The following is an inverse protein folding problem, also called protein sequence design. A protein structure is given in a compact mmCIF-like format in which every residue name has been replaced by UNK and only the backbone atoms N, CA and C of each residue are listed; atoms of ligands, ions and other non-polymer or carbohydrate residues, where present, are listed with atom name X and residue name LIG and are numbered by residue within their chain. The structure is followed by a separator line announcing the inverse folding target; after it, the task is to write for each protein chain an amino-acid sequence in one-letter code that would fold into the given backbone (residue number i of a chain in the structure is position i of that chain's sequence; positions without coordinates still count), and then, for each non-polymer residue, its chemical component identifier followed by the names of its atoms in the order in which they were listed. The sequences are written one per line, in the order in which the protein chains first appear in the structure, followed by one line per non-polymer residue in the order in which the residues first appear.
data_IF_863128220411
#
_entry.id   IF_863128220411
#
_cell.length_a   1.000
_cell.length_b   1.000
_cell.length_c   1.000
_cell.angle_alpha   90.00
_cell.angle_beta   90.00
_cell.angle_gamma   90.00
#
_symmetry.space_group_name_H-M   'P 1'
#
loop_
_entity.id
_entity.type
_entity.pdbx_description
1 polymer ?
#
# COMPACT_ATOMS: atom_id res chain seq x y z
N UNK A 1 -23.55 21.58 -4.99
CA UNK A 1 -24.76 20.15 -4.57
C UNK A 1 -26.46 20.90 -5.51
N UNK A 2 -27.11 19.97 -5.80
CA UNK A 2 -28.25 20.01 -6.08
C UNK A 2 -29.07 20.16 -4.99
N UNK A 3 -29.95 20.92 -4.86
CA UNK A 3 -31.09 21.41 -3.78
C UNK A 3 -32.80 21.50 -4.95
N UNK A 4 -33.40 21.92 -3.37
CA UNK A 4 -34.33 21.99 -4.10
C UNK A 4 -35.18 23.20 -3.13
N UNK A 5 -35.54 24.74 -3.65
CA UNK A 5 -35.89 25.74 -2.62
C UNK A 5 -37.50 25.30 -2.41
N UNK A 6 -37.85 26.43 -1.34
CA UNK A 6 -39.40 26.67 -1.09
C UNK A 6 -40.08 26.60 -1.97
N UNK A 7 -39.84 26.73 -3.22
CA UNK A 7 -40.97 27.37 -4.73
C UNK A 7 -40.93 25.88 -5.18
N UNK A 8 -39.55 25.01 -5.26
CA UNK A 8 -39.30 23.78 -5.80
C UNK A 8 -39.05 23.68 -7.47
N UNK A 9 -37.90 24.69 -6.67
CA UNK A 9 -37.05 25.01 -8.26
C UNK A 9 -35.37 24.23 -7.77
N UNK A 10 -35.19 23.77 -8.90
CA UNK A 10 -33.86 23.04 -8.45
C UNK A 10 -32.65 24.10 -8.98
N UNK A 11 -31.68 24.02 -8.00
CA UNK A 11 -30.87 25.27 -7.71
C UNK A 11 -29.19 24.06 -7.52
N UNK A 12 -28.53 24.33 -8.41
CA UNK A 12 -27.10 23.88 -8.00
C UNK A 12 -26.11 25.31 -7.29
N UNK A 13 -26.10 24.55 -5.92
CA UNK A 13 -25.31 25.54 -5.09
C UNK A 13 -24.03 25.31 -4.70
N UNK A 14 -22.93 25.84 -4.15
CA UNK A 14 -21.69 26.22 -3.54
C UNK A 14 -22.43 26.03 -1.95
N UNK A 15 -23.01 27.08 -1.44
CA UNK A 15 -23.20 27.74 -0.64
C UNK A 15 -23.33 26.84 0.57
N UNK A 16 -22.76 27.16 1.50
CA UNK A 16 -22.74 26.59 3.02
C UNK A 16 -22.90 27.65 4.08
N UNK A 17 -23.84 27.62 4.87
CA UNK A 17 -24.51 26.48 5.27
C UNK A 17 -25.85 26.67 4.01
N UNK A 18 -26.72 25.59 3.82
CA UNK A 18 -27.73 26.45 2.90
C UNK A 18 -28.82 26.84 3.86
N UNK A 19 -29.72 27.71 2.88
CA UNK A 19 -30.53 29.13 3.50
C UNK A 19 -31.58 27.74 4.05
N UNK A 20 -32.23 28.33 5.16
CA UNK A 20 -33.67 27.26 5.65
C UNK A 20 -34.54 27.05 4.77
N UNK A 21 -35.27 25.69 4.60
CA UNK A 21 -35.71 25.20 4.09
C UNK A 21 -35.54 24.78 2.61
N UNK A 22 -33.95 25.14 2.16
CA UNK A 22 -33.88 24.09 1.08
C UNK A 22 -33.56 22.85 0.97
N UNK A 23 -33.65 21.94 0.55
CA UNK A 23 -33.10 20.58 0.40
C UNK A 23 -32.59 19.87 -0.74
N UNK A 24 -31.35 19.18 0.11
CA UNK A 24 -30.36 18.91 -0.85
C UNK A 24 -31.11 17.31 -1.62
N UNK A 25 -30.92 17.57 -2.97
CA UNK A 25 -31.15 16.30 -3.49
C UNK A 25 -30.37 15.47 -3.85
N UNK A 26 -30.25 14.03 -3.49
CA UNK A 26 -29.32 13.33 -4.18
C UNK A 26 -30.12 13.11 -5.55
N UNK A 27 -28.68 12.19 -6.35
CA UNK A 27 -29.04 11.36 -7.79
C UNK A 27 -29.93 10.64 -7.88
N UNK A 28 -30.42 9.94 -6.79
CA UNK A 28 -31.19 8.71 -7.27
C UNK A 28 -32.40 9.23 -6.96
N UNK A 29 -32.99 10.57 -6.15
CA UNK A 29 -34.04 11.72 -5.72
C UNK A 29 -34.52 12.02 -6.94
N UNK A 30 -33.24 12.87 -7.69
CA UNK A 30 -33.72 13.44 -8.53
C UNK A 30 -34.31 12.35 -10.28
N UNK A 31 -33.28 11.23 -10.02
CA UNK A 31 -33.91 10.30 -10.56
C UNK A 31 -35.44 9.70 -10.60
N UNK A 32 -35.78 9.60 -9.65
CA UNK A 32 -36.73 8.70 -9.39
C UNK A 32 -37.52 10.15 -9.41
N UNK A 33 -37.45 11.16 -8.85
CA UNK A 33 -38.62 12.36 -9.33
C UNK A 33 -39.03 12.59 -10.80
N UNK A 34 -37.88 12.42 -11.71
CA UNK A 34 -38.00 12.21 -13.44
C UNK A 34 -38.97 11.24 -13.71
N UNK A 35 -39.00 9.91 -12.96
CA UNK A 35 -39.74 9.00 -13.52
C UNK A 35 -41.08 8.84 -13.17
N UNK A 36 -41.55 9.73 -12.37
CA UNK A 36 -42.39 9.84 -11.74
C UNK A 36 -43.39 10.59 -12.51
N UNK A 37 -42.87 11.13 -13.48
CA UNK A 37 -43.35 12.79 -13.97
C UNK A 37 -43.91 12.30 -15.48
N UNK A 38 -45.36 12.58 -16.15
CA UNK A 38 -45.91 12.69 -17.11
C UNK A 38 -44.58 12.74 -18.48
N UNK A 39 -44.85 12.19 -19.68
CA UNK A 39 -43.43 12.90 -20.63
C UNK A 39 -43.73 14.28 -20.91
N UNK A 40 -44.69 14.60 -21.34
CA UNK A 40 -44.35 16.04 -21.34
C UNK A 40 -44.20 16.93 -20.26
N UNK A 41 -44.29 16.78 -18.86
CA UNK A 41 -43.84 17.67 -17.90
C UNK A 41 -42.24 16.98 -17.22
N UNK A 42 -42.23 15.78 -17.84
CA UNK A 42 -40.49 15.43 -18.18
C UNK A 42 -39.82 16.23 -18.42
N UNK A 43 -40.18 17.06 -20.31
CA UNK A 43 -39.75 17.46 -21.40
C UNK A 43 -39.82 19.09 -20.76
N UNK A 44 -40.64 19.35 -19.90
CA UNK A 44 -41.24 20.29 -19.99
C UNK A 44 -39.75 21.00 -18.67
N UNK A 45 -39.43 19.74 -18.18
CA UNK A 45 -38.01 20.06 -16.57
C UNK A 45 -37.36 20.56 -17.50
N UNK A 46 -36.96 19.46 -18.77
CA UNK A 46 -35.18 19.96 -19.38
C UNK A 46 -35.08 21.36 -19.53
N UNK A 47 -36.23 22.09 -19.87
CA UNK A 47 -36.33 22.86 -20.88
C UNK A 47 -36.35 24.52 -19.70
N UNK A 48 -36.50 23.57 -18.41
CA UNK A 48 -35.86 24.65 -17.35
C UNK A 48 -34.90 25.40 -17.20
N UNK A 49 -34.45 26.18 -16.65
CA UNK A 49 -33.08 26.82 -16.76
C UNK A 49 -32.75 26.88 -15.22
N UNK A 50 -32.32 26.02 -14.88
CA UNK A 50 -30.81 25.66 -13.92
C UNK A 50 -30.09 26.64 -13.75
N UNK A 51 -29.96 27.37 -12.62
CA UNK A 51 -29.80 28.69 -11.65
C UNK A 51 -28.26 27.55 -11.00
N UNK A 52 -26.78 27.08 -11.98
CA UNK A 52 -25.71 27.10 -11.02
C UNK A 52 -24.67 28.34 -10.86
N UNK A 53 -24.44 28.73 -9.65
CA UNK A 53 -24.43 30.07 -8.94
C UNK A 53 -23.68 31.54 -10.36
N UNK A 54 -24.44 30.66 -11.88
CA UNK A 54 -24.72 31.19 -12.58
C UNK A 54 -25.44 30.17 -13.59
N UNK A 55 -26.57 30.80 -14.46
CA UNK A 55 -27.46 30.20 -15.43
C UNK A 55 -26.90 28.84 -16.24
N UNK A 56 -27.19 27.78 -15.88
CA UNK A 56 -27.27 26.82 -16.94
C UNK A 56 -28.59 26.11 -17.72
N UNK A 57 -28.52 25.96 -18.91
CA UNK A 57 -29.81 25.52 -19.72
C UNK A 57 -29.84 23.53 -19.03
N UNK A 58 -31.16 23.74 -18.55
CA UNK A 58 -31.21 22.15 -18.61
C UNK A 58 -31.20 21.45 -19.90
N UNK A 59 -31.77 22.15 -21.08
CA UNK A 59 -31.18 21.50 -21.94
C UNK A 59 -29.94 20.81 -22.37
N UNK A 60 -28.73 21.14 -21.80
CA UNK A 60 -27.87 21.10 -21.41
C UNK A 60 -26.91 19.69 -20.41
N UNK A 61 -27.86 20.02 -19.57
CA UNK A 61 -27.91 18.39 -18.91
C UNK A 61 -28.42 17.50 -19.16
N UNK A 62 -29.63 17.65 -20.36
CA UNK A 62 -30.44 16.60 -21.05
C UNK A 62 -29.61 15.81 -22.14
N UNK A 63 -28.51 17.34 -22.68
CA UNK A 63 -27.58 16.40 -23.56
C UNK A 63 -27.04 15.18 -23.01
N UNK A 64 -25.87 15.69 -22.62
CA UNK A 64 -25.04 14.59 -21.18
C UNK A 64 -25.58 13.67 -20.75
N UNK A 65 -27.05 13.87 -20.50
CA UNK A 65 -27.63 12.53 -19.87
C UNK A 65 -27.49 11.68 -21.34
N UNK A 66 -28.81 12.65 -22.40
CA UNK A 66 -28.43 11.48 -23.57
C UNK A 66 -27.02 10.99 -24.15
N UNK A 67 -26.41 12.07 -24.29
CA UNK A 67 -24.48 10.92 -24.55
C UNK A 67 -24.56 9.66 -23.75
N UNK A 68 -24.75 10.27 -22.09
CA UNK A 68 -24.21 8.86 -21.58
C UNK A 68 -25.09 7.44 -21.34
N UNK A 69 -26.65 7.81 -21.66
CA UNK A 69 -27.13 6.60 -22.45
C UNK A 69 -26.78 6.50 -23.90
N UNK A 70 -26.26 7.34 -24.47
CA UNK A 70 -25.60 6.45 -25.92
C UNK A 70 -24.63 5.42 -25.91
N UNK A 71 -23.54 6.12 -24.81
CA UNK A 71 -22.28 5.42 -24.34
C UNK A 71 -22.97 4.12 -23.86
N UNK A 72 -23.49 4.02 -22.70
CA UNK A 72 -24.06 3.27 -22.11
C UNK A 72 -24.78 2.09 -22.93
N UNK A 73 -25.36 2.19 -23.88
CA UNK A 73 -26.27 1.50 -24.94
C UNK A 73 -24.90 0.32 -25.47
N UNK A 74 -23.94 1.61 -26.12
CA UNK A 74 -22.97 0.55 -26.67
C UNK A 74 -22.09 -0.45 -26.31
N UNK A 75 -21.53 -0.32 -24.60
CA UNK A 75 -21.33 -1.46 -23.69
C UNK A 75 -22.08 -2.40 -23.35
N UNK A 76 -23.43 -2.27 -22.94
CA UNK A 76 -24.52 -2.93 -22.65
C UNK A 76 -25.14 -4.14 -23.85
N UNK A 77 -24.57 -3.92 -24.80
CA UNK A 77 -25.59 -4.64 -26.47
C UNK A 77 -24.27 -5.53 -26.81
N UNK A 78 -23.25 -5.60 -26.36
CA UNK A 78 -21.90 -6.31 -26.88
C UNK A 78 -21.35 -7.18 -25.39
N UNK A 79 -20.60 -6.60 -24.72
CA UNK A 79 -20.04 -7.42 -23.68
C UNK A 79 -19.87 -6.90 -22.30
N UNK A 80 -21.11 -7.16 -21.91
CA UNK A 80 -21.28 -6.11 -20.40
C UNK A 80 -20.23 -6.37 -19.26
N UNK A 81 -19.27 -7.48 -19.36
CA UNK A 81 -18.18 -7.81 -18.85
C UNK A 81 -16.57 -7.33 -19.45
N UNK A 82 -16.25 -6.30 -19.92
CA UNK A 82 -15.08 -5.96 -21.06
C UNK A 82 -14.71 -5.00 -20.15
N UNK A 83 -13.39 -5.10 -20.67
CA UNK A 83 -12.31 -4.34 -19.12
C UNK A 83 -12.75 -2.71 -19.20
N UNK A 84 -12.77 -1.99 -20.40
CA UNK A 84 -13.76 -0.63 -20.28
C UNK A 84 -14.75 -0.63 -19.51
N UNK A 85 -15.51 -1.04 -19.33
CA UNK A 85 -16.96 -1.19 -18.44
C UNK A 85 -16.56 -1.54 -17.13
N UNK A 86 -15.66 -2.64 -16.88
CA UNK A 86 -15.09 -3.04 -15.38
C UNK A 86 -14.16 -2.20 -14.90
N UNK A 87 -13.69 -0.80 -15.90
CA UNK A 87 -12.48 -0.21 -15.40
C UNK A 87 -13.08 0.78 -14.48
N UNK A 88 -14.43 0.95 -15.01
CA UNK A 88 -15.04 2.32 -14.81
C UNK A 88 -16.29 1.89 -13.39
N UNK A 89 -16.04 0.75 -12.84
CA UNK A 89 -17.01 0.10 -11.71
C UNK A 89 -15.81 0.24 -10.22
N UNK A 90 -16.49 1.00 -9.41
CA UNK A 90 -15.09 1.21 -8.32
C UNK A 90 -14.88 -0.08 -7.73
N UNK A 91 -16.32 -0.97 -7.47
CA UNK A 91 -16.02 -2.16 -6.45
C UNK A 91 -15.04 -3.08 -7.25
N UNK A 92 -14.59 -3.10 -8.69
CA UNK A 92 -14.50 -3.78 -9.32
C UNK A 92 -12.73 -3.26 -9.93
N UNK A 93 -12.58 -1.85 -9.49
CA UNK A 93 -11.58 -1.78 -9.43
C UNK A 93 -10.63 -1.69 -7.71
N UNK A 94 -11.84 -1.87 -6.89
CA UNK A 94 -11.20 -1.90 -5.40
C UNK A 94 -10.46 -3.04 -5.26
N UNK A 95 -11.81 -4.55 -5.80
CA UNK A 95 -10.99 -5.88 -6.12
C UNK A 95 -9.78 -6.05 -6.93
N UNK A 96 -9.17 -5.56 -7.75
CA UNK A 96 -8.00 -5.55 -8.48
C UNK A 96 -7.21 -4.78 -7.91
N UNK A 97 -7.24 -3.82 -7.05
CA UNK A 97 -6.23 -3.21 -6.07
C UNK A 97 -5.99 -4.61 -4.90
N UNK A 98 -7.02 -4.94 -4.03
CA UNK A 98 -6.70 -5.82 -2.76
C UNK A 98 -5.93 -7.39 -3.69
N UNK A 99 -6.55 -7.94 -4.83
CA UNK A 99 -5.72 -8.97 -5.57
C UNK A 99 -3.93 -8.27 -6.36
N UNK A 100 -4.00 -7.12 -6.39
CA UNK A 100 -2.64 -6.88 -6.34
C UNK A 100 -1.73 -6.66 -5.38
N UNK A 101 -1.80 -6.37 -4.08
CA UNK A 101 -1.43 -6.50 -2.82
C UNK A 101 -1.05 -7.83 -2.41
N UNK A 102 -2.25 -8.91 -2.72
CA UNK A 102 -1.75 -9.90 -2.14
C UNK A 102 -1.21 -10.94 -3.35
N UNK A 103 -1.14 -10.39 -4.93
CA UNK A 103 0.30 -10.79 -5.35
C UNK A 103 1.31 -10.15 -5.14
N UNK A 104 1.57 -9.11 -4.63
CA UNK A 104 2.39 -8.39 -4.38
C UNK A 104 3.00 -8.89 -3.31
N UNK A 105 2.64 -9.02 -2.59
CA UNK A 105 2.94 -9.54 -0.58
C UNK A 105 3.61 -11.28 -0.89
N UNK A 106 2.90 -11.81 -1.63
CA UNK A 106 3.07 -13.27 -2.13
C UNK A 106 4.71 -13.14 -2.79
N UNK A 107 4.92 -11.93 -3.65
CA UNK A 107 5.86 -11.88 -4.45
C UNK A 107 7.26 -10.96 -3.59
N UNK A 108 7.06 -10.55 -2.27
CA UNK A 108 7.92 -10.06 -1.19
C UNK A 108 8.24 -11.20 -0.47
N UNK A 109 7.49 -12.38 -0.46
CA UNK A 109 8.09 -13.66 0.83
C UNK A 109 6.96 -13.66 1.82
N UNK A 110 5.52 -13.68 1.42
CA UNK A 110 4.32 -13.62 2.88
C UNK A 110 4.10 -14.96 2.09
N UNK A 111 3.89 -15.92 2.57
CA UNK A 111 3.48 -17.43 2.01
C UNK A 111 1.82 -17.48 3.05
N UNK A 112 1.82 -16.91 3.72
CA UNK A 112 0.35 -17.15 5.02
C UNK A 112 -0.44 -16.62 3.85
N UNK A 113 -1.88 -17.54 3.97
CA UNK A 113 -2.94 -17.07 3.40
C UNK A 113 -3.64 -15.84 3.82
N UNK A 114 -3.72 -14.96 2.42
CA UNK A 114 -3.87 -13.54 2.51
C UNK A 114 -5.21 -13.17 1.49
N UNK A 115 -5.83 -12.62 2.64
CA UNK A 115 -7.38 -12.43 2.08
C UNK A 115 -7.39 -11.42 0.99
N UNK A 116 -8.20 -11.00 -0.06
CA UNK A 116 -8.54 -9.64 -0.39
C UNK A 116 -9.59 -9.17 0.04
N UNK A 117 -10.02 -8.96 1.76
CA UNK A 117 -10.82 -8.36 2.27
C UNK A 117 -10.34 -6.50 2.33
N UNK A 118 -11.64 -6.18 2.26
CA UNK A 118 -11.65 -4.46 2.29
C UNK A 118 -10.54 -3.93 3.54
N UNK A 119 -10.97 -4.86 4.60
CA UNK A 119 -9.58 -4.69 5.83
C UNK A 119 -8.26 -4.66 5.39
N UNK A 120 -8.01 -4.90 4.24
CA UNK A 120 -6.40 -6.05 3.99
C UNK A 120 -5.59 -4.76 4.09
N UNK A 121 -5.54 -3.62 3.72
CA UNK A 121 -4.93 -2.47 3.85
C UNK A 121 -4.58 -1.74 5.30
N UNK A 122 -5.54 -2.05 6.18
CA UNK A 122 -5.40 -2.01 7.76
C UNK A 122 -4.81 -3.15 8.45
N UNK A 123 -4.47 -4.42 7.76
CA UNK A 123 -3.30 -5.30 8.55
C UNK A 123 -4.67 -6.25 9.20
N UNK A 124 -5.39 -6.73 8.70
CA UNK A 124 -6.59 -7.65 8.61
C UNK A 124 -6.26 -9.30 9.27
N UNK A 125 -5.15 -9.32 7.61
CA UNK A 125 -4.56 -10.26 7.99
C UNK A 125 -3.74 -10.99 8.91
N UNK A 126 -3.38 -12.03 9.05
CA UNK A 126 -2.21 -12.78 9.79
C UNK A 126 -0.89 -13.21 8.90
N UNK A 127 0.18 -12.85 9.69
CA UNK A 127 1.41 -13.38 9.08
C UNK A 127 2.23 -13.37 10.43
N UNK A 128 3.45 -14.21 9.86
CA UNK A 128 4.91 -14.58 10.89
C UNK A 128 5.38 -13.07 10.80
N UNK A 129 6.04 -13.60 12.00
CA UNK A 129 7.24 -12.16 12.32
C UNK A 129 8.27 -12.19 11.28
N UNK A 130 9.05 -13.75 10.70
CA UNK A 130 9.61 -13.65 9.75
C UNK A 130 9.22 -13.45 8.02
N UNK A 131 7.94 -13.49 7.87
CA UNK A 131 7.70 -13.28 6.76
C UNK A 131 7.59 -11.67 6.77
N UNK A 132 6.77 -10.95 7.59
CA UNK A 132 6.92 -9.56 7.72
C UNK A 132 7.81 -8.72 7.68
N UNK A 133 9.04 -9.36 8.11
CA UNK A 133 10.50 -8.62 8.29
C UNK A 133 11.03 -9.16 6.97
N UNK A 134 11.12 -9.92 6.48
CA UNK A 134 11.40 -10.06 4.87
C UNK A 134 10.76 -9.42 3.81
N UNK A 135 9.16 -9.59 4.10
CA UNK A 135 8.68 -8.11 3.21
C UNK A 135 9.52 -6.61 3.59
N UNK A 136 9.40 -6.10 4.59
CA UNK A 136 10.00 -5.02 4.92
C UNK A 136 11.37 -5.04 4.06
N UNK A 137 12.45 -6.33 4.35
CA UNK A 137 13.69 -6.64 3.61
C UNK A 137 13.40 -5.93 2.16
N UNK A 138 12.24 -7.08 1.41
CA UNK A 138 11.91 -6.45 -0.23
C UNK A 138 11.55 -5.13 -0.55
N UNK A 139 10.64 -4.37 0.56
CA UNK A 139 10.33 -3.40 0.24
C UNK A 139 11.30 -2.52 -0.33
N UNK A 140 12.39 -2.59 1.11
CA UNK A 140 13.47 -1.47 0.90
C UNK A 140 14.51 -1.52 -0.07
N UNK A 141 14.64 -2.69 -0.25
CA UNK A 141 15.85 -3.36 -1.12
C UNK A 141 15.80 -3.50 -2.58
N UNK A 142 14.27 -3.70 -2.78
CA UNK A 142 13.89 -4.10 -4.03
C UNK A 142 13.97 -5.88 -4.60
N UNK A 143 14.52 -6.20 -3.50
CA UNK A 143 15.00 -7.79 -3.79
C UNK A 143 14.82 -8.48 -2.56
N UNK A 144 14.24 -9.78 -2.92
CA UNK A 144 13.25 -10.66 -2.49
C UNK A 144 15.18 -11.61 -2.04
N UNK A 145 15.02 -11.97 -0.95
CA UNK A 145 16.51 -12.76 -0.96
C UNK A 145 16.10 -14.19 -0.61
N UNK A 146 16.33 -15.22 -1.34
CA UNK A 146 15.81 -16.38 -0.87
C UNK A 146 17.34 -17.54 -0.55
N UNK A 147 16.93 -18.03 0.44
CA UNK A 147 17.61 -18.12 1.42
C UNK A 147 18.33 -20.08 0.91
N UNK A 148 18.51 -20.32 -0.34
CA UNK A 148 18.75 -21.69 -0.55
C UNK A 148 19.72 -22.31 0.12
N UNK A 149 19.35 -23.92 0.79
CA UNK A 149 20.21 -24.99 1.29
C UNK A 149 21.48 -25.03 0.02
N UNK A 150 22.26 -24.58 -0.36
CA UNK A 150 23.59 -24.90 -0.76
C UNK A 150 24.26 -25.72 -0.82
N UNK A 151 23.68 -27.08 0.04
CA UNK A 151 24.09 -28.63 0.10
C UNK A 151 24.54 -28.85 -0.97
N UNK A 152 25.67 -28.65 -1.40
CA UNK A 152 26.64 -29.53 -2.32
C UNK A 152 27.19 -30.86 -1.67
N UNK A 153 26.28 -31.44 -0.69
CA UNK A 153 26.88 -32.57 -0.22
C UNK A 153 26.08 -33.59 -1.11
N UNK A 154 26.84 -34.67 -1.34
CA UNK A 154 26.69 -35.90 -2.35
C UNK A 154 25.97 -37.10 -1.12
N UNK A 155 24.65 -36.31 -1.19
CA UNK A 155 24.17 -36.85 -0.17
C UNK A 155 22.84 -37.89 -1.14
N UNK A 156 23.11 -39.30 -1.16
CA UNK A 156 22.12 -40.29 -1.98
C UNK A 156 20.89 -39.60 -2.54
N UNK A 157 20.27 -39.96 -3.35
CA UNK A 157 18.88 -39.40 -3.95
C UNK A 157 17.98 -39.97 -3.01
N UNK A 158 17.23 -39.57 -2.17
CA UNK A 158 16.25 -39.64 -1.53
C UNK A 158 15.49 -38.64 -0.68
N UNK A 159 14.54 -37.78 -0.87
CA UNK A 159 13.95 -36.87 0.04
C UNK A 159 14.71 -35.50 0.52
N UNK A 160 14.93 -34.74 -0.35
CA UNK A 160 15.34 -33.14 0.10
C UNK A 160 14.04 -32.31 -0.77
N UNK A 161 12.90 -32.38 0.14
CA UNK A 161 11.94 -31.35 0.39
C UNK A 161 12.76 -30.55 1.16
N UNK A 162 13.50 -29.15 0.35
CA UNK A 162 14.00 -28.18 1.06
C UNK A 162 12.90 -27.48 1.40
N UNK A 163 12.63 -26.56 2.46
CA UNK A 163 11.68 -25.83 2.30
C UNK A 163 12.14 -24.38 2.11
N UNK A 164 11.89 -23.85 0.91
CA UNK A 164 12.40 -23.08 0.59
C UNK A 164 12.33 -21.66 1.42
N UNK A 165 11.51 -21.78 2.11
CA UNK A 165 11.13 -20.50 3.59
C UNK A 165 11.54 -20.90 4.27
N UNK A 166 12.63 -21.96 5.22
CA UNK A 166 13.33 -22.14 6.31
C UNK A 166 14.53 -21.09 6.10
N UNK A 167 14.21 -19.69 7.10
CA UNK A 167 15.09 -19.02 7.22
C UNK A 167 16.63 -20.00 7.84
N UNK A 168 17.36 -19.79 6.86
CA UNK A 168 18.66 -20.03 7.31
C UNK A 168 19.55 -19.24 8.19
N UNK A 169 19.25 -20.14 9.84
CA UNK A 169 20.48 -20.08 10.88
C UNK A 169 21.98 -20.37 10.17
N UNK A 170 22.45 -21.32 9.67
CA UNK A 170 23.49 -21.78 9.67
C UNK A 170 24.43 -21.12 8.47
N UNK A 171 25.44 -20.23 8.99
CA UNK A 171 25.94 -19.97 7.50
C UNK A 171 27.30 -20.42 7.03
N UNK A 172 27.75 -21.36 7.93
CA UNK A 172 28.33 -22.59 7.05
C UNK A 172 28.71 -23.72 8.46
N UNK A 173 29.53 -25.00 7.42
CA UNK A 173 29.61 -25.66 8.16
C UNK A 173 31.24 -26.49 7.68
N UNK A 174 31.97 -26.83 8.87
CA UNK A 174 33.37 -26.83 8.28
C UNK A 174 33.48 -28.35 9.36
N UNK A 175 34.33 -29.16 8.54
CA UNK A 175 34.54 -30.05 9.70
C UNK A 175 36.55 -29.71 10.56
N UNK A 176 36.48 -30.77 11.70
CA UNK A 176 37.56 -30.43 12.11
C UNK A 176 38.38 -29.88 11.45
N UNK A 177 39.11 -30.61 10.49
CA UNK A 177 40.48 -30.85 9.70
C UNK A 177 39.87 -29.09 8.98
N UNK A 178 38.88 -28.29 8.83
CA UNK A 178 38.69 -26.93 8.24
C UNK A 178 38.21 -27.17 7.09
N UNK A 179 37.64 -28.44 6.09
CA UNK A 179 36.83 -28.83 5.11
C UNK A 179 35.67 -28.19 5.81
N UNK A 180 35.29 -27.43 4.27
CA UNK A 180 34.03 -26.67 4.52
C UNK A 180 32.81 -27.67 4.01
N UNK A 181 31.63 -27.91 4.88
CA UNK A 181 30.97 -29.31 4.39
C UNK A 181 29.55 -28.36 3.71
N UNK A 182 29.57 -27.53 4.31
CA UNK A 182 27.84 -26.62 3.62
C UNK A 182 28.48 -25.16 4.10
N UNK A 183 27.90 -24.01 2.83
CA UNK A 183 28.00 -22.73 3.02
C UNK A 183 26.43 -22.36 2.43
N UNK A 184 25.84 -21.75 2.89
CA UNK A 184 24.68 -20.79 2.52
C UNK A 184 24.45 -20.33 1.55
N UNK A 185 24.27 -19.95 0.19
CA UNK A 185 23.79 -19.33 -0.86
C UNK A 185 22.53 -18.87 -0.32
N UNK A 186 22.93 -17.49 -0.94
CA UNK A 186 21.85 -16.09 -1.14
C UNK A 186 21.11 -15.92 -2.23
N UNK A 187 20.27 -16.30 -2.96
CA UNK A 187 19.77 -15.85 -3.90
C UNK A 187 18.75 -14.65 -4.16
N UNK A 188 19.26 -13.54 -5.23
CA UNK A 188 18.65 -12.61 -5.14
C UNK A 188 17.44 -12.25 -6.43
N UNK A 189 16.42 -12.07 -5.72
CA UNK A 189 15.08 -11.92 -6.84
C UNK A 189 14.65 -10.61 -6.81
N UNK A 190 14.89 -10.19 -8.09
CA UNK A 190 14.27 -8.75 -7.85
C UNK A 190 12.90 -8.64 -8.52
N UNK A 191 12.13 -8.04 -6.75
CA UNK A 191 10.63 -7.90 -7.14
C UNK A 191 10.53 -6.75 -7.39
N UNK A 192 10.87 -5.35 -6.85
CA UNK A 192 10.40 -4.23 -6.93
C UNK A 192 11.59 -2.78 -7.76
N UNK A 193 11.45 -2.29 -8.60
CA UNK A 193 11.80 -1.25 -9.25
C UNK A 193 12.84 -1.01 -8.33
N UNK A 194 13.77 -0.14 -8.63
CA UNK A 194 14.90 0.10 -7.60
C UNK A 194 14.13 2.14 -7.14
N UNK A 195 13.54 2.70 -7.75
CA UNK A 195 13.24 3.80 -7.38
C UNK A 195 11.70 3.67 -6.56
N UNK A 196 11.01 2.75 -7.38
CA UNK A 196 10.17 2.59 -6.05
C UNK A 196 10.52 1.78 -4.56
N UNK A 197 11.29 1.20 -4.38
CA UNK A 197 11.90 0.51 -3.09
C UNK A 197 12.26 2.06 -2.48
N UNK A 198 13.25 2.78 -3.42
CA UNK A 198 13.76 4.23 -2.91
C UNK A 198 12.87 5.20 -2.58
N UNK A 199 11.59 5.40 -2.90
CA UNK A 199 9.85 5.97 -2.52
C UNK A 199 9.50 5.64 -1.44
N UNK A 200 9.45 3.96 -1.25
CA UNK A 200 8.72 3.24 -0.13
C UNK A 200 9.59 3.70 0.87
N UNK A 201 10.96 3.56 0.87
CA UNK A 201 12.29 3.90 1.84
C UNK A 201 11.95 5.12 2.61
N UNK A 202 11.86 6.12 1.67
CA UNK A 202 11.73 7.99 1.98
C UNK A 202 10.04 7.94 3.15
N UNK A 203 8.82 6.87 2.54
CA UNK A 203 7.78 7.73 3.15
C UNK A 203 8.33 6.33 4.38
N UNK A 204 8.59 5.03 4.80
CA UNK A 204 9.15 4.75 5.88
C UNK A 204 10.29 5.22 6.88
N UNK A 205 10.60 5.96 6.59
CA UNK A 205 11.61 7.01 7.41
C UNK A 205 10.84 7.68 8.17
N UNK A 206 9.72 8.56 7.61
CA UNK A 206 8.67 9.30 8.49
C UNK A 206 8.43 8.66 9.57
N UNK A 207 8.02 7.39 9.59
CA UNK A 207 7.34 6.67 11.03
C UNK A 207 8.23 7.02 12.46
N UNK A 208 9.57 7.68 12.05
CA UNK A 208 10.31 8.15 13.77
C UNK A 208 10.25 9.55 14.02
N UNK A 209 10.22 10.57 12.53
CA UNK A 209 10.20 11.79 13.16
C UNK A 209 8.91 12.34 13.45
N UNK A 210 7.92 11.62 12.58
CA UNK A 210 6.52 11.86 12.43
C UNK A 210 5.27 11.25 13.39
N UNK A 211 6.01 10.03 12.97
CA UNK A 211 4.97 8.63 13.81
C UNK A 211 4.96 8.30 15.09
N UNK A 212 4.91 6.97 15.24
CA UNK A 212 4.56 6.75 16.52
C UNK A 212 6.08 5.87 17.03
N UNK A 213 7.11 5.71 15.80
CA UNK A 213 8.52 5.44 16.19
C UNK A 213 9.33 6.64 16.91
N UNK A 214 8.73 7.67 17.28
CA UNK A 214 9.73 9.03 17.71
C UNK A 214 10.52 8.25 19.05
N UNK A 215 10.51 7.60 19.82
CA UNK A 215 11.23 7.03 21.03
C UNK A 215 12.75 6.76 20.37
N UNK A 216 12.78 6.36 19.02
CA UNK A 216 13.91 5.58 19.01
C UNK A 216 14.81 7.17 17.96
N UNK A 217 14.30 8.38 17.86
CA UNK A 217 15.11 9.94 17.82
C UNK A 217 16.04 9.88 19.20
N UNK A 218 15.56 9.67 20.07
CA UNK A 218 16.20 9.87 21.59
C UNK A 218 17.62 8.95 21.44
N UNK A 219 16.99 7.47 21.48
CA UNK A 219 17.82 6.47 21.99
C UNK A 219 18.32 5.35 20.66
N UNK A 220 17.91 6.04 19.17
CA UNK A 220 18.99 5.44 18.07
C UNK A 220 19.86 6.01 17.95
N UNK A 221 21.09 6.41 18.14
CA UNK A 221 22.40 6.59 17.79
C UNK A 221 23.14 6.29 17.32
N UNK A 222 24.46 6.94 16.27
CA UNK A 222 25.30 6.50 15.41
C UNK A 222 26.04 6.41 16.61
N UNK A 223 26.96 4.97 16.84
CA UNK A 223 28.04 4.39 17.62
C UNK A 223 29.10 3.85 17.06
N UNK A 224 30.36 4.01 17.66
CA UNK A 224 31.17 2.77 17.53
C UNK A 224 31.94 1.97 18.51
N UNK A 225 32.59 1.13 17.68
CA UNK A 225 33.13 0.06 18.70
C UNK A 225 34.67 0.95 19.33
N UNK A 226 35.06 1.60 18.29
CA UNK A 226 36.01 2.58 18.80
C UNK A 226 36.35 3.53 19.50
N UNK A 227 36.27 3.87 20.76
CA UNK A 227 36.27 4.57 22.31
C UNK A 227 36.61 6.26 21.60
N UNK A 228 37.66 6.48 20.62
CA UNK A 228 38.12 7.64 20.11
C UNK A 228 36.52 8.17 19.27
N UNK A 229 36.60 7.41 18.38
CA UNK A 229 35.26 7.41 17.31
C UNK A 229 34.12 7.53 17.58
N UNK A 230 33.90 7.36 19.30
CA UNK A 230 32.67 6.69 19.86
C UNK A 230 32.43 8.33 19.99
N UNK A 231 33.32 8.92 20.77
CA UNK A 231 33.36 10.23 21.88
C UNK A 231 33.31 11.14 20.82
N UNK A 232 33.85 11.31 19.74
CA UNK A 232 33.63 12.07 18.36
C UNK A 232 31.61 12.48 17.93
N UNK A 233 31.29 10.56 17.65
CA UNK A 233 30.51 10.80 17.05
C UNK A 233 29.08 10.76 18.73
N UNK A 234 28.87 10.99 19.80
CA UNK A 234 29.06 11.51 20.73
C UNK A 234 28.58 12.68 20.49
N UNK A 235 29.50 13.13 20.41
CA UNK A 235 29.69 14.69 20.31
C UNK A 235 28.64 15.45 19.48
N UNK A 236 28.39 14.55 18.09
CA UNK A 236 28.05 15.33 17.16
C UNK A 236 26.57 14.90 16.52
N UNK A 237 26.14 14.19 18.15
CA UNK A 237 24.39 13.84 18.27
C UNK A 237 23.46 13.49 16.82
N UNK A 238 24.96 12.76 16.56
CA UNK A 238 24.03 11.98 14.48
C UNK A 238 22.97 11.10 14.89
N UNK A 239 21.90 11.39 14.25
CA UNK A 239 20.46 10.15 14.28
C UNK A 239 21.05 9.27 13.42
N UNK A 240 20.61 7.73 13.26
CA UNK A 240 20.99 6.72 12.76
C UNK A 240 19.09 6.81 11.55
N UNK A 241 19.56 6.63 10.38
CA UNK A 241 18.46 6.45 9.50
C UNK A 241 17.29 5.73 9.51
N UNK A 242 16.91 5.40 10.70
CA UNK A 242 15.89 4.14 10.49
C UNK A 242 14.65 4.01 9.62
N UNK A 243 14.83 3.28 8.85
CA UNK A 243 13.33 3.26 8.28
C UNK A 243 12.26 1.72 8.78
N UNK A 244 11.04 1.89 9.09
CA UNK A 244 10.00 1.17 9.58
C UNK A 244 8.75 1.41 9.72
N UNK A 245 7.89 0.63 10.40
CA UNK A 245 6.49 0.64 10.72
C UNK A 245 6.33 0.22 11.81
N UNK A 246 5.53 0.50 12.74
CA UNK A 246 5.04 0.03 13.96
C UNK A 246 3.63 -0.63 13.68
N UNK A 247 3.08 -1.44 15.08
CA UNK A 247 1.82 -2.18 14.64
C UNK A 247 1.33 -2.24 16.17
N UNK A 248 0.52 -2.26 16.24
CA UNK A 248 -0.27 -2.16 17.46
C UNK A 248 -1.73 -3.13 16.92
N UNK A 249 -2.34 -3.94 18.13
CA UNK A 249 -3.21 -4.58 18.14
C UNK A 249 -4.52 -3.73 18.49
N UNK A 250 -5.08 -4.40 18.36
CA UNK A 250 -6.18 -3.95 19.42
C UNK A 250 -6.89 -4.37 20.93
N UNK A 251 -7.21 -2.93 21.82
CA UNK A 251 -6.62 -2.90 23.01
C UNK A 251 -4.91 -3.16 23.55
N UNK A 252 -4.60 -2.57 22.64
CA UNK A 252 -2.60 -2.74 23.01
C UNK A 252 -2.09 -3.86 23.39
N UNK A 253 -3.11 -4.90 23.05
CA UNK A 253 -2.29 -6.25 23.48
C UNK A 253 -1.12 -6.96 23.07
N UNK A 254 -0.95 -6.44 21.95
CA UNK A 254 0.43 -6.27 21.24
C UNK A 254 1.01 -5.37 20.36
N UNK A 255 2.28 -5.71 20.63
CA UNK A 255 2.67 -4.18 19.81
C UNK A 255 3.62 -4.82 18.71
N UNK A 256 4.46 -4.34 17.55
CA UNK A 256 4.97 -4.74 16.46
C UNK A 256 6.29 -4.05 16.42
N UNK A 257 6.97 -3.90 15.83
CA UNK A 257 7.77 -2.96 15.07
C UNK A 257 8.93 -3.83 14.03
N UNK A 258 8.44 -3.32 12.72
CA UNK A 258 9.37 -3.80 11.55
C UNK A 258 10.32 -2.94 10.82
N UNK A 259 11.78 -2.47 10.94
CA UNK A 259 12.93 -2.09 10.85
C UNK A 259 13.68 -2.09 9.64
N UNK A 260 14.28 -1.44 8.94
CA UNK A 260 15.43 -1.81 8.27
C UNK A 260 16.80 -0.65 8.99
N UNK A 261 17.92 -0.79 8.90
CA UNK A 261 19.07 -0.17 9.53
C UNK A 261 20.02 -0.33 8.37
N UNK A 262 20.10 0.59 7.75
CA UNK A 262 21.00 0.52 6.34
C UNK A 262 22.56 0.57 6.90
N UNK A 263 23.40 0.02 6.30
CA UNK A 263 24.47 0.02 6.48
C UNK A 263 25.87 0.92 5.82
N UNK A 264 27.18 1.74 6.80
CA UNK A 264 27.12 2.32 5.61
C UNK A 264 28.23 1.93 4.63
N UNK A 265 28.69 2.05 3.88
CA UNK A 265 28.83 1.62 2.59
C UNK A 265 29.91 2.95 1.43
N UNK A 266 30.68 1.85 1.07
CA UNK A 266 31.92 3.00 0.29
C UNK A 266 33.25 2.25 0.96
N UNK A 267 34.56 2.84 0.21
CA UNK A 267 35.96 2.56 0.55
C UNK A 267 36.16 3.33 2.16
N UNK A 268 35.53 4.33 2.75
CA UNK A 268 35.67 5.09 3.56
C UNK A 268 34.26 5.03 4.40
N UNK A 269 33.17 4.22 4.39
CA UNK A 269 32.21 4.22 5.27
C UNK A 269 31.22 5.15 5.14
N UNK A 270 31.09 6.25 3.85
CA UNK A 270 30.71 7.91 3.77
C UNK A 270 29.51 7.77 3.38
N UNK A 271 29.26 6.35 2.76
CA UNK A 271 27.60 6.39 1.89
C UNK A 271 26.77 5.44 2.54
N UNK A 272 25.51 5.68 3.13
CA UNK A 272 24.43 5.07 3.28
C UNK A 272 23.89 4.20 2.05
N UNK A 273 24.27 2.37 2.52
CA UNK A 273 23.04 1.58 1.34
C UNK A 273 21.94 1.52 1.78
N UNK A 274 20.86 1.68 1.07
CA UNK A 274 19.94 0.98 1.45
C UNK A 274 19.54 -0.81 0.95
N UNK A 275 20.38 -1.19 0.27
CA UNK A 275 21.19 -2.68 -0.11
C UNK A 275 21.56 -3.27 0.45
N UNK A 276 22.33 -2.58 1.54
CA UNK A 276 22.75 -3.47 2.55
C UNK A 276 22.42 -3.07 3.70
N UNK A 277 22.88 -4.21 4.69
CA UNK A 277 21.38 -3.50 5.95
C UNK A 277 21.30 -4.65 6.69
N UNK A 278 20.06 -4.33 7.88
CA UNK A 278 19.96 -5.35 8.47
C UNK A 278 18.59 -4.72 8.57
N UNK A 279 17.41 -5.60 8.33
CA UNK A 279 15.99 -5.70 9.08
C UNK A 279 15.93 -6.51 9.98
N UNK A 280 15.04 -6.10 11.28
CA UNK A 280 14.72 -6.18 12.25
C UNK A 280 13.12 -6.14 12.43
N UNK A 281 12.82 -7.46 12.86
CA UNK A 281 11.32 -7.72 13.50
C UNK A 281 11.38 -7.60 14.69
N UNK A 282 10.74 -7.20 15.10
CA UNK A 282 9.88 -6.86 17.10
C UNK A 282 8.63 -7.08 17.18
N UNK A 283 8.25 -8.13 18.05
CA UNK A 283 7.18 -8.47 18.15
C UNK A 283 6.89 -8.84 20.17
N UNK A 284 5.46 -7.96 20.97
CA UNK A 284 5.72 -8.26 22.18
C UNK A 284 4.04 -8.63 22.30
#
# INVERSE_FOLDING_TARGET
RLVRDTVGRFIFTRRQPLPPNWMEIGPLELKGHLYALPPAQAAAFWQQQVKLDGVVSAASLQMVEEQLQEERGKYVVGRPYTLEILSAVREFRIMVGLQYMVRLAKACGIDSPFEPVLSLPLGSNVVTLAEITRMYETLVTGNRHDLTDGATVAVSEGDSQTDPDSAAIIERIETPEGRVVYTRSVHRVPVIHPKVAAAVSNILQNVIPYGTGKYALENVRLRSTDPGRNKTLAGMNLRYPLLGKTGTANDYRNAAFVGHVPVLAGDNQSLLSLRGGYTVGVYT
#
